data_IF_647343387665
#
_entry.id   IF_647343387665
#
_cell.length_a   1.000
_cell.length_b   1.000
_cell.length_c   1.000
_cell.angle_alpha   90.00
_cell.angle_beta   90.00
_cell.angle_gamma   90.00
#
_symmetry.space_group_name_H-M   'P 1'
#
loop_
_entity.id
_entity.type
_entity.pdbx_description
1 polymer ?
#
# COMPACT_ATOMS: atom_id res chain seq x y z
N UNK A 1 -46.34 20.18 24.93
CA UNK A 1 -47.46 19.38 24.31
C UNK A 1 -47.52 17.88 23.91
N UNK A 2 -47.76 16.62 24.95
CA UNK A 2 -48.81 15.44 24.45
C UNK A 2 -48.15 14.82 23.33
N UNK A 3 -47.22 13.38 23.49
CA UNK A 3 -48.04 12.29 23.64
C UNK A 3 -48.00 11.46 22.09
N UNK A 4 -47.30 10.63 21.55
CA UNK A 4 -47.88 9.57 20.89
C UNK A 4 -47.12 8.18 21.28
N UNK A 5 -46.93 7.34 22.72
CA UNK A 5 -46.43 6.51 22.27
C UNK A 5 -47.21 4.78 21.56
N UNK A 6 -47.10 4.64 20.73
CA UNK A 6 -47.43 3.76 19.85
C UNK A 6 -46.52 2.17 20.14
N UNK A 7 -46.77 1.56 21.48
CA UNK A 7 -46.66 -0.29 20.88
C UNK A 7 -46.91 -1.06 20.28
N UNK A 8 -46.69 -1.68 19.64
CA UNK A 8 -47.05 -2.97 17.93
C UNK A 8 -46.40 -4.46 18.74
N UNK A 9 -46.97 -4.75 19.57
CA UNK A 9 -46.42 -6.19 19.79
C UNK A 9 -47.03 -7.48 18.62
N UNK A 10 -46.01 -7.69 18.33
CA UNK A 10 -46.16 -8.87 16.77
C UNK A 10 -45.30 -9.36 17.34
N UNK A 11 -46.08 -11.06 17.14
CA UNK A 11 -45.83 -12.33 17.48
C UNK A 11 -45.14 -12.69 16.19
N UNK A 12 -43.82 -13.46 16.47
CA UNK A 12 -43.18 -14.04 15.22
C UNK A 12 -43.41 -15.26 15.27
N UNK A 13 -44.28 -16.16 14.33
CA UNK A 13 -44.19 -17.45 14.47
C UNK A 13 -42.69 -17.97 13.75
N UNK A 14 -41.68 -18.84 14.47
CA UNK A 14 -40.85 -19.33 13.82
C UNK A 14 -41.01 -20.59 12.45
N UNK A 15 -40.36 -19.95 11.37
CA UNK A 15 -40.31 -21.29 10.12
C UNK A 15 -39.01 -21.35 10.24
N UNK A 16 -38.65 -22.73 10.35
CA UNK A 16 -37.35 -23.40 9.67
C UNK A 16 -36.62 -23.22 8.20
N UNK A 17 -35.77 -22.45 8.52
CA UNK A 17 -35.06 -22.05 6.94
C UNK A 17 -34.12 -23.17 6.66
N UNK A 18 -34.68 -23.77 6.40
CA UNK A 18 -33.91 -25.34 5.37
C UNK A 18 -33.09 -24.54 4.22
N UNK A 19 -31.45 -25.28 4.13
CA UNK A 19 -30.66 -24.51 3.14
C UNK A 19 -31.08 -24.81 1.90
N UNK A 20 -30.91 -23.41 1.14
CA UNK A 20 -31.19 -23.58 -0.61
C UNK A 20 -29.44 -22.41 -0.77
N UNK A 21 -28.31 -21.95 0.15
CA UNK A 21 -27.20 -21.22 -0.33
C UNK A 21 -26.26 -21.72 -0.59
N UNK A 22 -26.35 -22.52 -1.40
CA UNK A 22 -24.80 -22.67 -2.08
C UNK A 22 -24.55 -23.32 -3.44
N UNK A 23 -25.15 -22.94 -4.38
CA UNK A 23 -24.94 -23.27 -6.02
C UNK A 23 -24.47 -22.37 -7.19
N UNK A 24 -24.61 -21.64 -6.45
CA UNK A 24 -23.65 -20.24 -7.75
C UNK A 24 -22.01 -19.84 -7.60
N UNK A 25 -21.27 -20.84 -6.73
CA UNK A 25 -19.60 -20.09 -6.53
C UNK A 25 -18.66 -20.60 -7.51
N UNK A 26 -18.83 -21.59 -8.46
CA UNK A 26 -17.66 -22.79 -9.06
C UNK A 26 -17.80 -22.41 -10.51
N UNK A 27 -18.85 -21.17 -11.23
CA UNK A 27 -19.24 -20.58 -12.28
C UNK A 27 -18.03 -21.18 -13.54
N UNK A 28 -16.85 -19.91 -12.88
CA UNK A 28 -15.71 -19.50 -13.50
C UNK A 28 -14.72 -20.87 -13.51
N UNK A 29 -14.76 -21.46 -12.87
CA UNK A 29 -13.60 -22.27 -12.48
C UNK A 29 -14.01 -23.52 -13.28
N UNK A 30 -15.31 -23.96 -13.75
CA UNK A 30 -16.10 -24.92 -14.73
C UNK A 30 -15.62 -24.02 -16.08
N UNK A 31 -15.55 -23.20 -16.52
CA UNK A 31 -15.72 -22.17 -17.70
C UNK A 31 -14.11 -22.18 -18.10
N UNK A 32 -12.94 -22.57 -17.22
CA UNK A 32 -11.89 -23.04 -17.77
C UNK A 32 -11.44 -23.82 -18.73
N UNK A 33 -10.59 -24.28 -19.71
CA UNK A 33 -10.93 -25.20 -20.31
C UNK A 33 -9.68 -26.28 -19.50
N UNK A 34 -9.72 -27.60 -19.94
CA UNK A 34 -9.31 -28.61 -19.01
C UNK A 34 -8.38 -28.56 -18.37
N UNK A 35 -7.11 -28.13 -19.55
CA UNK A 35 -5.54 -27.98 -18.96
C UNK A 35 -5.44 -26.84 -18.15
N UNK A 36 -6.10 -25.39 -18.49
CA UNK A 36 -5.62 -24.57 -17.59
C UNK A 36 -6.45 -25.05 -16.11
N UNK A 37 -7.61 -25.42 -16.21
CA UNK A 37 -8.20 -25.74 -14.83
C UNK A 37 -7.45 -26.52 -14.10
N UNK A 38 -7.02 -27.23 -14.26
CA UNK A 38 -5.87 -29.00 -13.47
C UNK A 38 -4.59 -27.62 -13.01
N UNK A 39 -3.96 -27.18 -14.22
CA UNK A 39 -3.06 -26.15 -14.03
C UNK A 39 -3.37 -25.39 -12.51
N UNK A 40 -4.82 -24.37 -12.36
CA UNK A 40 -4.72 -23.52 -11.21
C UNK A 40 -5.25 -24.14 -10.34
N UNK A 41 -6.01 -25.39 -10.27
CA UNK A 41 -6.00 -26.14 -9.32
C UNK A 41 -4.91 -26.69 -8.60
N UNK A 42 -3.65 -27.02 -9.24
CA UNK A 42 -2.67 -27.44 -8.92
C UNK A 42 -1.58 -26.44 -8.30
N UNK A 43 -2.43 -24.87 -8.42
CA UNK A 43 -1.32 -23.84 -8.03
C UNK A 43 0.06 -23.38 -8.30
N UNK A 44 0.52 -24.33 -9.37
CA UNK A 44 1.87 -24.42 -9.99
C UNK A 44 1.26 -22.78 -11.17
N UNK A 45 2.37 -21.94 -10.81
CA UNK A 45 2.29 -20.73 -11.64
C UNK A 45 3.04 -21.03 -12.43
N UNK A 46 3.95 -22.23 -13.12
CA UNK A 46 4.67 -22.23 -14.58
C UNK A 46 3.36 -23.18 -15.59
N UNK A 47 2.82 -23.85 -14.71
CA UNK A 47 1.91 -24.51 -15.42
C UNK A 47 0.68 -24.07 -16.33
N UNK A 48 0.52 -22.81 -15.54
CA UNK A 48 -0.88 -21.77 -15.82
C UNK A 48 -0.04 -21.29 -16.93
N UNK A 49 0.82 -20.67 -16.79
CA UNK A 49 1.97 -19.99 -17.90
C UNK A 49 1.87 -20.87 -19.17
N UNK A 50 2.48 -21.90 -19.72
CA UNK A 50 2.63 -22.67 -20.28
C UNK A 50 1.15 -23.12 -20.71
N UNK A 51 0.12 -23.40 -19.68
CA UNK A 51 -1.30 -23.69 -20.79
C UNK A 51 -1.59 -22.05 -21.05
N UNK A 52 -1.45 -21.42 -20.62
CA UNK A 52 -1.87 -19.92 -21.43
C UNK A 52 -1.60 -20.14 -23.04
N UNK A 53 0.08 -20.17 -22.70
CA UNK A 53 0.64 -19.94 -24.02
C UNK A 53 0.21 -21.14 -24.96
N UNK A 54 0.07 -21.89 -24.61
CA UNK A 54 -0.63 -23.01 -25.56
C UNK A 54 -1.47 -23.09 -26.30
N UNK A 55 -2.66 -22.50 -25.20
CA UNK A 55 -3.55 -22.32 -26.05
C UNK A 55 -4.18 -21.22 -26.86
N UNK A 56 -3.16 -20.38 -26.32
CA UNK A 56 -3.23 -18.95 -26.84
C UNK A 56 -2.62 -18.87 -28.04
N UNK A 57 -2.03 -20.01 -28.77
CA UNK A 57 -1.35 -20.25 -29.61
C UNK A 57 -0.10 -19.01 -30.03
N UNK A 58 0.18 -18.32 -29.32
CA UNK A 58 1.19 -16.77 -30.17
C UNK A 58 -0.10 -15.72 -29.98
N UNK A 59 -1.48 -15.85 -30.12
CA UNK A 59 -2.32 -14.45 -30.30
C UNK A 59 -2.18 -13.67 -28.89
N UNK A 60 -1.64 -12.49 -28.76
CA UNK A 60 -1.85 -11.67 -27.36
C UNK A 60 -3.59 -11.57 -26.96
N UNK A 61 -4.24 -11.20 -28.08
CA UNK A 61 -5.62 -11.09 -27.00
C UNK A 61 -6.27 -12.56 -26.61
N UNK A 62 -5.77 -13.80 -27.06
CA UNK A 62 -6.35 -14.75 -26.74
C UNK A 62 -5.31 -15.29 -25.00
N UNK A 63 -4.27 -14.83 -25.19
CA UNK A 63 -3.66 -14.50 -23.78
C UNK A 63 -4.16 -13.63 -22.98
N UNK A 64 -4.50 -12.37 -23.57
CA UNK A 64 -5.18 -11.63 -22.20
C UNK A 64 -6.94 -12.37 -21.80
N UNK A 65 -7.38 -12.77 -22.50
CA UNK A 65 -8.83 -13.50 -22.14
C UNK A 65 -8.66 -14.68 -21.30
N UNK A 66 -7.60 -15.96 -21.36
CA UNK A 66 -7.23 -16.47 -20.93
C UNK A 66 -6.47 -16.07 -19.62
N UNK A 67 -5.77 -15.28 -19.48
CA UNK A 67 -5.19 -14.48 -18.09
C UNK A 67 -6.36 -13.64 -17.19
N UNK A 68 -7.44 -13.59 -17.92
CA UNK A 68 -8.86 -12.92 -17.47
C UNK A 68 -9.38 -13.93 -16.38
N UNK A 69 -9.78 -15.28 -17.48
CA UNK A 69 -10.47 -16.02 -16.68
C UNK A 69 -9.84 -16.71 -15.96
N UNK A 70 -8.28 -17.16 -15.87
CA UNK A 70 -7.68 -17.23 -14.58
C UNK A 70 -7.57 -16.23 -13.50
N UNK A 71 -7.77 -15.57 -13.46
CA UNK A 71 -7.76 -14.07 -12.35
C UNK A 71 -9.09 -15.04 -11.75
N UNK A 72 -10.09 -14.63 -12.42
CA UNK A 72 -11.73 -14.76 -12.00
C UNK A 72 -11.79 -16.20 -11.29
N UNK A 73 -11.44 -16.90 -11.61
CA UNK A 73 -10.68 -18.26 -11.38
C UNK A 73 -10.29 -18.31 -10.06
N UNK A 74 -8.86 -17.55 -10.01
CA UNK A 74 -7.82 -17.43 -8.36
C UNK A 74 -8.68 -16.60 -7.51
N UNK A 75 -10.10 -15.65 -8.07
CA UNK A 75 -10.95 -14.96 -7.22
C UNK A 75 -11.68 -15.99 -6.27
N UNK A 76 -12.43 -16.69 -7.21
CA UNK A 76 -13.13 -17.40 -6.27
C UNK A 76 -12.44 -18.95 -5.20
N UNK A 77 -11.00 -19.07 -5.65
CA UNK A 77 -10.40 -20.18 -5.03
C UNK A 77 -9.94 -19.12 -3.70
N UNK A 78 -10.17 -17.85 -3.63
CA UNK A 78 -9.41 -17.28 -2.23
C UNK A 78 -10.23 -17.39 -1.06
N UNK A 79 -11.33 -17.95 -1.35
CA UNK A 79 -11.92 -18.71 0.01
C UNK A 79 -11.19 -19.92 0.94
N UNK A 80 -11.15 -20.78 0.06
CA UNK A 80 -10.85 -22.29 -0.40
C UNK A 80 -8.88 -22.56 -0.14
N UNK A 81 -8.39 -22.10 -1.04
CA UNK A 81 -7.04 -21.85 -1.00
C UNK A 81 -6.49 -20.37 -1.87
N UNK A 82 -6.43 -19.80 -0.60
CA UNK A 82 -5.68 -18.30 -0.62
C UNK A 82 -3.66 -18.41 -1.19
N UNK A 83 -3.63 -19.28 -1.28
CA UNK A 83 -2.41 -19.34 -2.03
C UNK A 83 -1.86 -19.47 -3.14
N UNK A 84 -3.22 -20.83 -3.95
CA UNK A 84 -3.76 -21.79 -5.01
C UNK A 84 -3.96 -19.95 -5.64
N UNK A 85 -5.11 -19.29 -4.81
CA UNK A 85 -5.14 -17.83 -5.89
C UNK A 85 -4.19 -16.59 -6.23
N UNK A 86 -3.65 -16.81 -5.35
CA UNK A 86 -2.38 -15.75 -5.62
C UNK A 86 -1.53 -16.15 -6.64
N UNK A 87 -0.70 -17.50 -6.03
CA UNK A 87 0.02 -18.17 -7.31
C UNK A 87 -0.65 -17.80 -8.62
N UNK A 88 -2.00 -18.22 -8.79
CA UNK A 88 -2.80 -17.90 -10.19
C UNK A 88 -3.10 -16.67 -10.48
N UNK A 89 -3.03 -15.49 -9.71
CA UNK A 89 -2.98 -14.11 -10.49
C UNK A 89 -1.95 -13.80 -10.35
N UNK A 90 -0.16 -14.43 -9.89
CA UNK A 90 0.95 -13.79 -10.57
C UNK A 90 0.61 -14.22 -11.72
N UNK A 91 0.77 -15.73 -12.33
CA UNK A 91 0.80 -16.25 -13.18
C UNK A 91 -0.27 -15.19 -14.51
N UNK A 92 -1.27 -14.75 -14.04
CA UNK A 92 -2.21 -14.00 -15.24
C UNK A 92 -1.45 -12.64 -15.01
N UNK A 93 -1.15 -11.65 -14.24
CA UNK A 93 -0.18 -10.51 -14.12
C UNK A 93 1.03 -10.78 -15.10
N UNK A 94 1.72 -12.08 -15.19
CA UNK A 94 2.72 -11.93 -15.81
C UNK A 94 2.58 -12.32 -17.02
N UNK A 95 1.52 -12.98 -17.53
CA UNK A 95 1.07 -13.52 -18.88
C UNK A 95 0.92 -12.03 -19.43
N UNK A 96 0.23 -10.67 -18.88
CA UNK A 96 -0.33 -9.45 -19.59
C UNK A 96 1.06 -8.43 -19.78
N UNK A 97 1.79 -8.78 -18.88
CA UNK A 97 2.72 -7.91 -18.89
C UNK A 97 3.84 -8.01 -20.69
N UNK A 98 3.63 -8.66 -21.38
CA UNK A 98 4.21 -8.54 -22.68
C UNK A 98 3.07 -7.31 -23.30
N UNK A 99 4.50 -6.36 -24.15
CA UNK A 99 3.93 -5.37 -24.80
C UNK A 99 2.54 -5.94 -25.79
N UNK A 100 3.33 -6.38 -26.38
CA UNK A 100 2.00 -7.05 -27.42
C UNK A 100 0.70 -7.35 -26.66
N UNK A 101 0.59 -7.83 -25.65
CA UNK A 101 -0.69 -7.92 -25.08
C UNK A 101 -1.33 -6.87 -24.22
N UNK A 102 -0.72 -5.35 -23.95
CA UNK A 102 -0.75 -4.38 -23.89
C UNK A 102 -1.22 -3.68 -24.83
N UNK A 103 -0.67 -3.65 -25.93
CA UNK A 103 -1.49 -2.93 -27.01
C UNK A 103 -2.77 -3.25 -28.24
N UNK A 104 -2.26 -4.86 -27.71
CA UNK A 104 -3.45 -5.10 -28.28
C UNK A 104 -4.94 -5.67 -27.61
N UNK A 105 -4.89 -5.94 -26.33
CA UNK A 105 -5.75 -6.04 -25.40
C UNK A 105 -6.01 -5.28 -24.33
N UNK A 106 -6.00 -4.09 -24.26
CA UNK A 106 -5.69 -2.94 -23.38
C UNK A 106 -7.06 -3.49 -22.06
N UNK A 107 -7.67 -3.52 -22.61
CA UNK A 107 -9.38 -3.16 -21.56
C UNK A 107 -9.31 -4.84 -20.67
N UNK A 108 -8.59 -5.84 -21.52
CA UNK A 108 -8.56 -7.18 -20.80
C UNK A 108 -7.14 -7.26 -19.21
N UNK A 109 -6.19 -6.43 -19.75
CA UNK A 109 -4.85 -6.26 -18.83
C UNK A 109 -5.63 -4.57 -17.39
N UNK A 110 -6.62 -3.88 -17.80
CA UNK A 110 -7.47 -3.45 -17.07
C UNK A 110 -8.16 -4.41 -15.89
N UNK A 111 -8.89 -5.35 -16.45
CA UNK A 111 -9.71 -6.12 -15.90
C UNK A 111 -9.10 -7.21 -15.06
N UNK A 112 -7.44 -7.47 -15.58
CA UNK A 112 -7.15 -8.62 -14.92
C UNK A 112 -6.32 -7.71 -13.71
N UNK A 113 -5.41 -6.30 -13.87
CA UNK A 113 -5.18 -6.04 -12.83
C UNK A 113 -5.91 -5.63 -11.68
N UNK A 114 -7.35 -4.84 -12.32
CA UNK A 114 -8.39 -4.88 -11.19
C UNK A 114 -8.70 -6.08 -10.30
N UNK A 115 -8.38 -6.78 -10.65
CA UNK A 115 -9.11 -8.39 -10.31
C UNK A 115 -7.86 -9.29 -8.99
N UNK A 116 -6.52 -9.17 -9.99
CA UNK A 116 -5.22 -8.84 -8.84
C UNK A 116 -4.90 -8.20 -7.88
N UNK A 117 -5.72 -7.09 -8.10
CA UNK A 117 -5.10 -5.96 -7.10
C UNK A 117 -6.34 -6.64 -5.16
N UNK A 118 -8.17 -6.58 -5.71
CA UNK A 118 -8.86 -7.48 -4.95
C UNK A 118 -8.52 -8.60 -4.38
N UNK A 119 -7.51 -9.57 -4.95
CA UNK A 119 -6.89 -10.60 -4.53
C UNK A 119 -5.73 -10.48 -3.54
N UNK A 120 -4.90 -9.30 -3.91
CA UNK A 120 -3.64 -8.96 -3.24
C UNK A 120 -4.06 -7.97 -1.83
N UNK A 121 -5.17 -7.44 -1.88
CA UNK A 121 -5.72 -6.66 -0.76
C UNK A 121 -6.79 -7.19 0.29
N UNK A 122 -6.88 -8.66 0.00
CA UNK A 122 -7.85 -9.60 0.82
C UNK A 122 -7.59 -9.93 1.84
N UNK A 123 -7.78 -10.11 2.98
CA UNK A 123 -7.23 -10.27 4.09
C UNK A 123 -7.15 -11.70 4.65
N UNK A 124 -7.25 -12.93 3.42
CA UNK A 124 -7.40 -14.09 3.50
C UNK A 124 -5.89 -14.20 3.04
N UNK A 125 -5.58 -13.45 1.46
CA UNK A 125 -4.77 -13.82 0.93
C UNK A 125 -3.19 -12.92 1.79
N UNK A 126 -3.67 -11.76 2.24
CA UNK A 126 -2.19 -10.97 2.99
C UNK A 126 -2.19 -11.80 4.33
N UNK A 127 -3.19 -12.67 5.12
CA UNK A 127 -2.90 -13.66 6.18
C UNK A 127 -1.59 -15.00 5.88
N UNK A 128 -2.59 -15.26 4.39
CA UNK A 128 -1.50 -16.71 4.03
C UNK A 128 -0.54 -16.84 3.34
N UNK A 129 -0.16 -15.76 2.83
CA UNK A 129 1.32 -15.69 1.87
C UNK A 129 1.49 -14.18 1.61
N UNK A 130 1.54 -13.81 2.93
CA UNK A 130 2.06 -12.03 3.09
C UNK A 130 3.15 -11.85 2.12
N UNK A 131 4.67 -12.45 1.38
CA UNK A 131 5.52 -12.22 0.47
C UNK A 131 5.03 -12.39 -0.69
N UNK A 132 4.29 -13.60 -0.85
CA UNK A 132 3.71 -13.57 -2.38
C UNK A 132 2.63 -12.88 -2.71
N UNK A 133 2.06 -12.10 -1.98
CA UNK A 133 1.24 -10.95 -2.20
C UNK A 133 1.93 -9.53 -2.36
N UNK A 134 2.87 -9.70 -1.54
CA UNK A 134 3.99 -8.09 -1.84
C UNK A 134 4.47 -8.28 -3.36
N UNK A 135 4.99 -9.78 -3.92
CA UNK A 135 5.09 -10.04 -4.70
C UNK A 135 4.19 -9.41 -6.42
N UNK A 136 3.31 -9.96 -6.16
CA UNK A 136 1.86 -9.79 -6.65
C UNK A 136 1.64 -8.26 -6.88
N UNK A 137 1.55 -7.47 -5.72
CA UNK A 137 1.17 -5.77 -5.98
C UNK A 137 2.38 -5.52 -6.46
N UNK A 138 3.65 -5.87 -6.40
CA UNK A 138 4.79 -5.34 -7.06
C UNK A 138 4.75 -5.18 -8.59
N UNK A 139 4.56 -6.66 -8.78
CA UNK A 139 4.44 -6.90 -9.97
C UNK A 139 2.69 -5.78 -10.87
N UNK A 140 1.68 -6.14 -10.09
CA UNK A 140 0.55 -5.22 -10.71
C UNK A 140 0.90 -3.75 -11.00
N UNK A 141 1.51 -3.07 -10.09
CA UNK A 141 2.24 -1.36 -10.17
C UNK A 141 2.60 -1.31 -11.02
N UNK A 142 3.89 -2.39 -12.09
CA UNK A 142 5.02 -2.43 -12.92
C UNK A 142 3.69 -2.70 -13.71
N UNK A 143 3.03 -3.10 -14.00
CA UNK A 143 2.12 -3.52 -15.00
C UNK A 143 1.90 -2.25 -15.47
N UNK A 144 0.80 -2.01 -14.35
CA UNK A 144 0.01 -0.95 -14.78
C UNK A 144 0.71 -0.02 -14.94
N UNK A 145 2.25 0.77 -14.80
CA UNK A 145 2.71 1.64 -15.53
C UNK A 145 3.34 1.83 -16.70
N UNK A 146 2.99 0.67 -17.11
CA UNK A 146 3.66 0.40 -18.65
C UNK A 146 2.52 0.44 -19.45
N UNK A 147 0.75 0.25 -18.93
CA UNK A 147 -0.27 0.11 -20.08
C UNK A 147 -0.03 1.93 -20.38
N UNK A 148 0.25 2.94 -19.75
CA UNK A 148 -0.35 4.18 -20.15
C UNK A 148 -1.01 4.75 -19.51
N UNK A 149 -1.88 3.72 -18.78
CA UNK A 149 -3.49 4.37 -17.98
C UNK A 149 -2.81 5.12 -16.77
N UNK A 150 -2.98 6.43 -16.51
CA UNK A 150 -2.43 7.08 -15.49
C UNK A 150 -3.40 6.72 -13.82
N UNK A 151 -4.69 6.83 -14.64
CA UNK A 151 -5.88 6.36 -13.78
C UNK A 151 -5.99 5.24 -12.99
N UNK A 152 -5.82 3.77 -13.83
CA UNK A 152 -5.45 2.50 -13.64
C UNK A 152 -4.16 2.60 -12.71
N UNK A 153 -3.05 3.33 -13.19
CA UNK A 153 -1.53 3.24 -12.45
C UNK A 153 -1.90 3.32 -10.83
N UNK A 154 -2.64 4.84 -10.90
CA UNK A 154 -2.84 5.82 -9.74
C UNK A 154 -3.46 4.71 -8.46
N UNK A 155 -4.48 3.76 -9.27
CA UNK A 155 -5.41 2.99 -8.56
C UNK A 155 -4.73 1.87 -7.69
N UNK A 156 -4.28 1.19 -8.76
CA UNK A 156 -3.32 -0.01 -8.46
C UNK A 156 -2.49 0.78 -7.53
N UNK A 157 -1.24 1.47 -7.54
CA UNK A 157 -0.67 1.83 -6.70
C UNK A 157 -1.00 2.52 -5.33
N UNK A 158 -2.45 2.93 -5.20
CA UNK A 158 -2.57 2.78 -3.95
C UNK A 158 -3.36 1.71 -3.30
N UNK A 159 -3.81 0.93 -3.87
CA UNK A 159 -4.38 -0.43 -3.46
C UNK A 159 -3.08 -0.86 -3.23
N UNK A 160 -1.91 -1.34 -3.55
CA UNK A 160 -0.42 -1.63 -3.34
C UNK A 160 -0.03 -1.06 -2.36
N UNK A 161 0.08 -0.17 -2.07
CA UNK A 161 0.40 0.67 -0.68
C UNK A 161 0.00 -0.06 0.50
N UNK A 162 -1.61 -0.08 0.62
CA UNK A 162 -2.71 -0.40 1.42
C UNK A 162 -2.44 -1.97 1.83
N UNK A 163 -2.02 -2.78 0.77
CA UNK A 163 -1.34 -4.13 0.81
C UNK A 163 -0.16 -4.47 1.81
N UNK A 164 1.13 -3.05 1.34
CA UNK A 164 2.19 -2.72 1.94
C UNK A 164 2.17 -2.80 3.47
N UNK A 165 1.34 -1.59 3.57
CA UNK A 165 0.98 -1.22 5.13
C UNK A 165 0.61 -2.66 5.94
N UNK A 166 -0.76 -3.24 5.32
CA UNK A 166 -1.02 -4.58 6.05
C UNK A 166 0.14 -5.97 6.51
N UNK A 167 1.25 -5.47 5.11
CA UNK A 167 2.50 -6.77 5.85
C UNK A 167 3.33 -6.13 6.14
N UNK A 168 3.61 -5.15 6.33
CA UNK A 168 4.94 -4.18 6.94
C UNK A 168 5.29 -5.08 8.23
N UNK A 169 4.56 -5.37 8.95
CA UNK A 169 4.72 -6.33 10.57
C UNK A 169 5.48 -7.32 10.20
N UNK A 170 5.08 -8.25 8.78
CA UNK A 170 5.26 -9.44 9.04
C UNK A 170 6.83 -9.32 8.02
N UNK A 171 6.75 -8.48 6.93
CA UNK A 171 7.30 -8.83 5.73
C UNK A 171 8.22 -6.98 5.35
N UNK A 172 8.89 -6.32 6.41
CA UNK A 172 9.07 -4.95 6.26
C UNK A 172 9.87 -4.71 4.95
N UNK A 173 10.78 -5.35 5.07
CA UNK A 173 11.35 -5.13 3.36
C UNK A 173 10.60 -5.44 2.14
N UNK A 174 9.81 -6.29 1.82
CA UNK A 174 8.95 -6.31 1.00
C UNK A 174 7.62 -5.06 0.71
N UNK A 175 6.97 -4.49 2.00
CA UNK A 175 6.22 -3.38 2.47
C UNK A 175 7.35 -2.38 1.84
N UNK A 176 8.61 -2.11 1.88
CA UNK A 176 9.59 -0.88 1.22
C UNK A 176 9.16 -0.89 0.08
N UNK A 177 9.49 -2.11 -0.43
CA UNK A 177 9.80 -2.48 -1.77
C UNK A 177 8.43 -2.36 -2.49
N UNK A 178 7.42 -2.39 -2.03
CA UNK A 178 6.16 -1.83 -3.04
C UNK A 178 5.89 -0.64 -2.80
N UNK A 179 6.03 0.28 -1.20
CA UNK A 179 5.97 1.69 -1.73
C UNK A 179 7.23 2.09 -2.51
N UNK A 180 8.32 2.02 -2.48
CA UNK A 180 8.81 2.35 -3.48
C UNK A 180 8.46 2.29 -4.62
N UNK A 181 7.89 1.05 -5.37
CA UNK A 181 7.46 0.97 -6.60
C UNK A 181 5.74 1.44 -7.02
N UNK A 182 5.10 1.75 -5.96
CA UNK A 182 4.01 2.66 -6.31
C UNK A 182 4.27 3.86 -6.26
N UNK A 183 5.02 4.86 -5.32
CA UNK A 183 5.22 6.32 -5.54
C UNK A 183 6.45 6.47 -6.67
N UNK A 184 7.09 5.67 -7.17
CA UNK A 184 8.12 5.66 -8.42
C UNK A 184 6.82 5.90 -9.82
N UNK A 185 5.82 5.04 -9.35
CA UNK A 185 4.58 4.76 -10.90
C UNK A 185 3.61 5.86 -10.57
N UNK A 186 3.34 6.71 -9.17
CA UNK A 186 2.70 7.69 -9.37
C UNK A 186 3.54 9.30 -9.59
N UNK A 187 5.37 8.90 -9.87
CA UNK A 187 5.43 9.61 -9.98
C UNK A 187 5.70 10.45 -11.65
N UNK A 188 5.18 9.83 -12.31
CA UNK A 188 5.06 9.98 -13.93
C UNK A 188 3.65 11.34 -13.88
N UNK A 189 4.62 12.49 -14.87
CA UNK A 189 3.57 13.93 -14.78
C UNK A 189 1.85 12.90 -15.15
N UNK A 190 1.46 12.12 -16.07
CA UNK A 190 -0.08 11.71 -16.65
C UNK A 190 -0.36 11.44 -15.84
N UNK A 191 0.07 10.81 -14.31
CA UNK A 191 -0.24 10.42 -13.45
C UNK A 191 -0.91 10.96 -12.51
N UNK A 192 -0.13 12.09 -12.01
CA UNK A 192 -0.45 13.17 -10.97
C UNK A 192 -1.00 13.87 -11.78
N UNK A 193 -1.76 14.24 -12.98
CA UNK A 193 -2.42 15.03 -13.39
C UNK A 193 -3.54 14.27 -13.70
N UNK A 194 -4.09 13.14 -14.22
CA UNK A 194 -4.83 11.96 -14.07
C UNK A 194 -5.63 11.94 -12.96
N UNK A 195 -5.04 11.41 -11.89
CA UNK A 195 -5.89 11.34 -10.70
C UNK A 195 -4.71 11.64 -9.55
N UNK A 196 -4.91 12.92 -8.87
CA UNK A 196 -3.97 13.61 -8.11
C UNK A 196 -4.70 13.34 -6.77
N UNK A 197 -6.01 12.89 -6.00
CA UNK A 197 -6.52 12.80 -4.84
C UNK A 197 -5.96 10.87 -4.86
N UNK A 198 -5.60 10.17 -5.92
CA UNK A 198 -5.21 8.79 -5.05
C UNK A 198 -3.86 9.08 -5.47
N UNK A 199 -2.97 9.66 -6.48
CA UNK A 199 -1.69 9.90 -6.30
C UNK A 199 -1.26 10.53 -4.60
N UNK A 200 -1.68 11.52 -3.99
CA UNK A 200 -1.62 11.67 -2.46
C UNK A 200 -1.97 10.58 -1.49
N UNK A 201 -3.03 9.86 -2.15
CA UNK A 201 -3.25 8.79 -1.29
C UNK A 201 -2.13 7.61 -0.97
N UNK A 202 -1.41 7.29 -2.05
CA UNK A 202 -0.11 6.70 -2.20
C UNK A 202 0.98 7.46 -1.32
N UNK A 203 1.18 8.74 -1.79
CA UNK A 203 2.24 9.35 -0.88
C UNK A 203 1.92 9.18 0.55
N UNK A 204 0.48 9.54 1.11
CA UNK A 204 0.45 9.43 2.32
C UNK A 204 0.85 8.19 2.97
N UNK A 205 0.25 6.82 2.31
CA UNK A 205 0.41 5.78 3.04
C UNK A 205 2.02 5.37 3.18
N UNK A 206 2.90 5.58 1.93
CA UNK A 206 4.16 5.42 1.58
C UNK A 206 4.64 6.38 2.80
N UNK A 207 4.68 7.63 3.37
CA UNK A 207 4.91 8.18 4.19
C UNK A 207 4.63 8.06 5.88
N UNK A 208 3.75 7.38 5.80
CA UNK A 208 3.69 6.91 6.96
C UNK A 208 4.47 5.13 7.49
N UNK A 209 4.18 4.26 5.98
CA UNK A 209 5.62 3.14 6.15
C UNK A 209 6.86 3.37 6.68
N UNK A 210 7.43 4.50 5.96
CA UNK A 210 8.90 4.83 6.05
C UNK A 210 8.83 5.07 7.19
N UNK A 211 8.02 5.53 8.20
CA UNK A 211 8.26 6.52 9.39
C UNK A 211 8.42 5.16 10.75
N UNK A 212 7.89 3.73 10.44
CA UNK A 212 7.95 2.89 10.82
C UNK A 212 9.19 2.37 11.30
N UNK A 213 9.58 1.92 12.68
CA UNK A 213 11.02 1.82 13.23
C UNK A 213 11.62 0.94 12.08
N UNK A 214 11.05 -0.39 12.03
CA UNK A 214 11.33 -1.53 11.60
C UNK A 214 11.40 -1.61 10.11
N UNK A 215 10.67 -0.51 9.27
CA UNK A 215 10.95 0.03 7.97
C UNK A 215 12.40 0.28 7.30
N UNK A 216 12.43 1.84 8.62
CA UNK A 216 14.08 1.87 8.88
C UNK A 216 14.95 1.06 9.14
N UNK A 217 15.04 0.23 9.89
CA UNK A 217 15.70 -0.95 10.03
C UNK A 217 16.56 -1.66 9.07
N UNK A 218 15.52 -1.83 8.43
CA UNK A 218 15.57 -3.52 7.42
C UNK A 218 16.08 -2.72 6.12
N UNK A 219 15.13 -1.11 5.69
CA UNK A 219 15.15 -0.76 4.22
C UNK A 219 16.14 0.89 4.53
N UNK A 220 17.16 1.08 5.37
CA UNK A 220 17.21 2.51 5.29
C UNK A 220 17.11 3.50 4.11
N UNK A 221 18.36 3.25 3.57
CA UNK A 221 17.86 3.76 1.72
C UNK A 221 16.89 3.56 0.63
N UNK A 222 16.15 2.13 1.36
CA UNK A 222 15.06 2.60 0.36
C UNK A 222 13.87 3.65 0.86
N UNK A 223 13.54 3.53 2.11
CA UNK A 223 12.84 4.80 2.99
C UNK A 223 13.34 6.19 2.40
N UNK A 224 14.72 6.41 2.46
CA UNK A 224 15.33 7.52 2.11
C UNK A 224 15.08 8.09 0.76
N UNK A 225 14.93 7.44 0.01
CA UNK A 225 14.29 7.29 -1.72
C UNK A 225 13.05 7.91 -1.76
N UNK A 226 11.98 6.63 -1.25
CA UNK A 226 10.70 6.92 -0.58
C UNK A 226 10.51 8.34 -0.48
N UNK A 227 10.80 8.66 0.97
CA UNK A 227 10.75 9.86 1.40
C UNK A 227 10.87 11.23 0.33
N UNK A 228 12.30 11.45 -0.51
CA UNK A 228 12.49 12.53 -1.36
C UNK A 228 11.50 12.27 -2.22
N UNK A 229 10.97 11.02 -3.03
CA UNK A 229 9.97 11.39 -4.19
C UNK A 229 8.39 11.27 -3.62
N UNK A 230 8.56 11.00 -2.62
CA UNK A 230 6.87 11.48 -1.95
C UNK A 230 7.15 13.30 -1.57
N UNK A 231 8.05 13.42 -1.29
CA UNK A 231 7.93 15.24 -1.60
C UNK A 231 8.28 15.74 -2.69
N UNK A 232 8.56 15.56 -3.44
CA UNK A 232 8.70 15.94 -4.75
C UNK A 232 7.20 15.84 -5.14
N UNK A 233 6.19 14.75 -5.07
CA UNK A 233 5.32 14.05 -5.72
C UNK A 233 4.17 14.92 -4.99
N UNK A 234 4.04 15.77 -3.99
CA UNK A 234 2.98 16.08 -2.83
C UNK A 234 3.35 17.52 -3.43
N UNK A 235 4.68 18.15 -4.14
CA UNK A 235 5.17 19.43 -4.09
C UNK A 235 4.57 19.92 -5.34
N UNK A 236 4.05 19.11 -6.29
CA UNK A 236 4.03 19.03 -7.42
C UNK A 236 2.34 19.83 -7.00
N UNK A 237 1.45 21.37 -7.89
CA UNK A 237 0.69 21.72 -7.76
C UNK A 237 -0.90 21.04 -7.97
N UNK A 238 -1.02 20.31 -8.45
CA UNK A 238 -1.98 19.07 -8.90
C UNK A 238 -2.39 18.46 -7.35
N UNK A 239 -1.51 17.79 -7.31
CA UNK A 239 -1.78 16.93 -5.99
C UNK A 239 -1.64 17.60 -4.72
N UNK A 240 -0.82 18.42 -4.54
CA UNK A 240 -0.94 19.57 -3.34
C UNK A 240 -2.34 19.87 -3.32
N UNK A 241 -2.97 20.58 -4.06
CA UNK A 241 -4.51 21.32 -4.37
C UNK A 241 -5.43 20.34 -3.98
N UNK A 242 -4.80 19.07 -4.22
CA UNK A 242 -6.17 17.39 -4.34
C UNK A 242 -6.50 18.00 -2.68
N UNK A 243 -5.12 18.04 -1.67
CA UNK A 243 -5.29 18.17 0.14
C UNK A 243 -3.94 18.39 0.31
N UNK A 244 -3.83 20.34 0.74
CA UNK A 244 -2.58 21.12 1.04
C UNK A 244 -2.75 20.20 2.31
N UNK A 245 -3.67 19.86 3.68
CA UNK A 245 -3.65 19.99 4.60
C UNK A 245 -2.38 18.38 5.05
N UNK A 246 -2.97 17.56 3.92
CA UNK A 246 -2.32 16.29 3.95
C UNK A 246 -0.98 16.10 3.16
N UNK A 247 -0.65 16.95 2.21
CA UNK A 247 0.54 17.13 1.00
C UNK A 247 1.27 17.88 2.30
N UNK A 248 1.19 18.95 3.69
CA UNK A 248 2.07 19.02 4.49
C UNK A 248 2.51 18.03 5.26
N UNK A 249 1.53 17.26 5.63
CA UNK A 249 1.93 16.01 6.77
C UNK A 249 2.56 15.27 6.25
N UNK A 250 2.26 15.23 4.89
CA UNK A 250 3.23 13.72 4.41
C UNK A 250 4.37 14.20 4.11
N UNK A 251 5.17 15.62 3.76
CA UNK A 251 6.47 16.94 3.53
C UNK A 251 7.04 16.32 5.09
N UNK A 252 6.00 16.60 5.69
CA UNK A 252 6.44 16.35 7.40
C UNK A 252 7.13 15.11 7.97
N UNK A 253 6.26 13.92 7.61
CA UNK A 253 6.48 13.05 7.90
C UNK A 253 7.87 12.24 6.91
N UNK A 254 8.07 12.73 6.19
CA UNK A 254 9.21 12.42 4.91
C UNK A 254 10.19 12.77 5.61
N UNK A 255 10.44 14.29 6.18
CA UNK A 255 11.92 14.95 6.56
C UNK A 255 12.04 14.18 8.26
N UNK A 256 11.00 13.88 8.71
CA UNK A 256 11.26 13.09 10.11
C UNK A 256 11.59 11.70 9.63
N UNK A 257 11.44 10.59 8.90
CA UNK A 257 12.05 10.10 8.17
C UNK A 257 13.28 9.56 7.87
N UNK A 258 13.56 11.02 7.22
CA UNK A 258 15.07 11.34 6.63
C UNK A 258 16.42 11.94 7.50
N UNK A 259 15.54 12.40 8.39
CA UNK A 259 16.55 13.03 9.83
C UNK A 259 16.42 11.78 10.61
N UNK A 260 15.91 10.69 10.61
CA UNK A 260 15.89 9.82 11.89
C UNK A 260 17.50 8.93 11.74
N UNK A 261 18.47 8.97 12.84
CA UNK A 261 19.81 8.54 12.90
C UNK A 261 19.92 7.10 12.41
N UNK A 262 19.12 6.57 12.22
CA UNK A 262 19.16 4.92 10.90
C UNK A 262 19.10 5.79 9.62
N UNK A 263 18.03 6.01 9.10
CA UNK A 263 17.89 6.26 8.01
C UNK A 263 19.85 7.88 7.41
N UNK A 264 19.68 8.60 8.37
CA UNK A 264 20.72 9.79 7.96
C UNK A 264 22.11 8.84 8.20
N UNK A 265 22.29 7.71 8.67
CA UNK A 265 23.65 7.07 8.54
C UNK A 265 23.96 6.46 7.74
N UNK A 266 23.23 5.97 7.06
CA UNK A 266 22.70 4.75 5.51
C UNK A 266 22.43 5.92 4.44
N UNK A 267 22.01 6.82 4.13
CA UNK A 267 21.72 7.91 3.20
C UNK A 267 21.65 9.20 3.27
N UNK A 268 23.53 9.72 3.80
CA UNK A 268 23.64 10.89 4.04
C UNK A 268 23.55 12.35 3.74
N UNK A 269 22.94 11.71 2.11
CA UNK A 269 22.57 13.08 1.25
C UNK A 269 21.10 13.50 0.80
N UNK A 270 20.01 12.71 2.07
CA UNK A 270 18.62 12.70 1.68
C UNK A 270 18.08 13.51 2.01
N UNK A 271 18.30 14.12 3.65
CA UNK A 271 17.78 14.94 4.80
C UNK A 271 18.01 16.42 3.80
N UNK A 272 19.34 16.55 3.34
CA UNK A 272 19.71 17.60 2.23
C UNK A 272 18.87 17.96 1.29
N UNK A 273 18.39 17.03 0.27
CA UNK A 273 17.49 17.15 -0.97
C UNK A 273 16.42 17.18 0.05
N UNK A 274 15.75 16.79 0.93
CA UNK A 274 13.98 16.66 1.29
C UNK A 274 14.41 18.45 1.61
N UNK A 275 15.19 18.91 2.69
CA UNK A 275 15.26 20.41 2.73
C UNK A 275 15.72 21.48 1.59
N UNK A 276 15.94 20.61 0.62
CA UNK A 276 15.90 21.76 -0.43
C UNK A 276 14.57 21.44 -1.12
N UNK A 277 13.99 20.68 -1.55
CA UNK A 277 12.64 20.43 -1.89
C UNK A 277 11.68 21.04 -1.56
N UNK A 278 11.63 21.05 -0.04
CA UNK A 278 10.86 21.68 1.06
C UNK A 278 10.77 23.37 0.64
N UNK A 279 12.18 23.81 0.94
CA UNK A 279 12.47 25.36 0.53
C UNK A 279 11.73 25.67 -0.83
N UNK A 280 11.68 24.91 -1.75
CA UNK A 280 11.07 25.30 -2.70
C UNK A 280 9.86 25.49 -2.93
N UNK A 281 9.12 24.26 -1.96
CA UNK A 281 7.67 24.32 -2.23
C UNK A 281 7.35 25.27 -1.00
N UNK A 282 8.37 25.67 -0.49
CA UNK A 282 7.50 26.89 0.46
C UNK A 282 7.21 28.33 -0.38
N UNK A 283 8.31 28.26 -1.48
CA UNK A 283 8.56 29.74 -1.94
C UNK A 283 7.51 29.65 -2.90
N UNK A 284 7.64 28.62 -3.38
CA UNK A 284 6.27 28.23 -4.28
C UNK A 284 5.01 29.16 -4.42
N UNK A 285 5.24 30.20 -5.22
CA UNK A 285 4.02 31.29 -5.72
C UNK A 285 2.23 30.46 -6.01
N UNK A 286 2.14 29.12 -6.27
CA UNK A 286 1.17 28.22 -6.98
C UNK A 286 0.73 27.45 -5.90
N UNK A 287 1.68 26.92 -4.82
CA UNK A 287 1.39 26.63 -3.79
C UNK A 287 0.93 27.64 -2.61
N UNK A 288 1.14 28.46 -1.90
CA UNK A 288 0.82 29.64 -1.30
C UNK A 288 -0.48 30.33 -1.99
N UNK A 289 -0.76 30.14 -2.87
CA UNK A 289 -2.06 30.51 -3.43
C UNK A 289 -3.45 29.42 -2.95
N UNK A 290 -3.00 28.33 -2.95
CA UNK A 290 -4.04 27.33 -2.83
C UNK A 290 -3.73 26.94 -1.05
N UNK A 291 -3.27 27.25 -0.95
CA UNK A 291 -2.62 27.23 1.13
C UNK A 291 -1.52 28.52 1.35
N UNK A 292 -2.27 29.97 1.47
CA UNK A 292 -1.42 30.86 2.28
C UNK A 292 -1.15 30.39 3.57
N UNK A 293 -0.92 29.24 4.30
CA UNK A 293 0.33 29.01 5.90
C UNK A 293 1.04 28.28 4.93
N UNK A 294 1.32 27.86 3.87
CA UNK A 294 2.12 27.26 3.29
C UNK A 294 3.60 27.23 3.77
N UNK A 295 4.19 28.46 3.35
CA UNK A 295 5.23 28.52 3.59
C UNK A 295 5.85 28.54 5.24
N UNK A 296 4.85 29.20 6.13
CA UNK A 296 5.32 28.88 7.76
C UNK A 296 4.83 27.51 7.92
N UNK A 297 4.30 26.81 8.05
CA UNK A 297 4.04 25.18 7.35
C UNK A 297 5.45 24.58 7.32
N UNK A 298 6.17 25.27 6.47
CA UNK A 298 7.21 24.34 5.46
C UNK A 298 8.75 24.93 6.57
N UNK A 299 7.99 26.40 7.24
CA UNK A 299 9.23 26.73 7.81
C UNK A 299 9.13 26.02 9.55
N UNK A 300 8.19 25.92 9.89
CA UNK A 300 8.07 24.82 11.23
C UNK A 300 8.43 23.25 10.85
N UNK A 301 8.36 23.04 9.81
CA UNK A 301 8.89 21.47 9.44
C UNK A 301 10.39 21.12 9.30
N UNK A 302 11.22 22.35 8.89
CA UNK A 302 12.39 22.67 9.11
C UNK A 302 12.82 22.97 10.30
N UNK A 303 12.91 23.99 11.54
CA UNK A 303 12.56 24.42 12.77
C UNK A 303 12.56 22.87 13.38
N UNK A 304 11.95 21.66 13.17
CA UNK A 304 11.83 21.13 14.24
C UNK A 304 12.64 20.57 14.75
N UNK A 305 13.89 19.99 13.87
CA UNK A 305 14.94 19.34 13.86
C UNK A 305 16.02 20.30 14.65
N UNK A 306 15.56 21.76 14.87
CA UNK A 306 16.68 22.15 15.30
C UNK A 306 16.83 21.92 16.38
N UNK A 307 15.55 21.86 17.34
CA UNK A 307 15.63 21.65 18.69
C UNK A 307 14.71 19.86 18.85
N UNK A 308 15.87 19.17 18.83
CA UNK A 308 15.10 17.54 19.57
C UNK A 308 14.83 17.88 20.65
N UNK A 309 12.96 17.32 20.43
CA UNK A 309 12.59 17.28 22.22
C UNK A 309 13.54 17.27 23.44
N UNK A 310 13.95 17.99 24.15
CA UNK A 310 15.01 17.93 24.72
C UNK A 310 14.25 16.75 25.77
N UNK A 311 14.87 15.62 25.67
CA UNK A 311 14.29 14.28 26.32
C UNK A 311 14.50 14.10 27.76
N UNK A 312 14.13 15.14 28.86
CA UNK A 312 14.48 15.41 30.00
C UNK A 312 14.53 14.32 30.16
N UNK A 313 15.86 13.96 30.94
CA UNK A 313 16.44 12.62 31.62
C UNK A 313 15.94 13.50 32.92
N UNK A 314 14.62 12.91 33.12
CA UNK A 314 13.33 12.16 34.26
C UNK A 314 14.35 11.33 34.79
N UNK A 315 15.65 11.05 35.03
CA UNK A 315 16.38 10.78 35.91
C UNK A 315 15.77 11.48 37.28
N UNK A 316 14.59 10.73 37.83
CA UNK A 316 14.68 11.11 39.22
C UNK A 316 15.53 10.93 39.63
N UNK A 317 15.98 11.91 40.87
CA UNK A 317 17.03 11.87 41.97
C UNK A 317 17.02 10.68 42.67
N UNK A 318 17.89 9.81 42.16
CA UNK A 318 18.19 8.96 43.03
C UNK A 318 18.63 9.47 44.61
N UNK A 319 17.77 9.52 45.35
CA UNK A 319 17.69 9.71 46.32
C UNK A 319 18.45 8.84 47.09
N UNK A 320 20.02 9.00 47.06
CA UNK A 320 20.75 7.84 48.38
C UNK A 320 19.92 8.21 49.85
N UNK A 321 19.07 7.50 50.17
CA UNK A 321 19.14 7.66 51.09
C UNK A 321 20.04 7.04 52.29
N UNK A 322 21.26 7.42 52.26
CA UNK A 322 21.81 7.03 53.37
C UNK A 322 20.94 7.41 54.86
N UNK A 323 20.93 6.45 55.60
CA UNK A 323 20.42 6.51 56.50
C UNK A 323 22.07 6.47 57.64
N UNK A 324 22.07 6.94 58.23
CA UNK A 324 22.49 6.87 59.77
C UNK A 324 22.68 7.70 61.31
N UNK A 325 21.74 6.79 61.49
CA UNK A 325 21.71 6.92 62.86
C UNK A 325 20.90 5.73 63.46
N UNK A 326 21.54 4.85 64.23
CA UNK A 326 21.93 5.16 65.63
C UNK A 326 20.45 5.02 66.30
N UNK A 327 20.43 3.88 66.59
CA UNK A 327 19.82 3.33 68.05
C UNK A 327 19.73 1.72 68.49
N UNK A 328 20.26 2.26 70.51
CA UNK A 328 20.72 1.38 70.99
C UNK A 328 20.07 0.10 71.69
N UNK A 329 20.76 -0.84 72.01
CA UNK A 329 20.51 -2.06 72.72
C UNK A 329 19.76 -1.26 74.13
N UNK A 330 18.82 -1.79 74.59
CA UNK A 330 18.78 -2.37 76.48
C UNK A 330 18.45 -3.42 76.35
N UNK A 331 18.71 -4.81 76.74
CA UNK A 331 18.61 -5.96 78.10
C UNK A 331 17.23 -5.60 78.69
N UNK A 332 16.83 -7.01 78.58
CA UNK A 332 16.34 -7.67 79.89
C UNK A 332 15.80 -9.20 79.38
#
# INVERSE_FOLDING_TARGET
MKRSLLAVLGMILASPLAGLAQQGTNSSLQSLPPALRAAVQSGNSQAIQRAIAALAGGDPTRSATLANQVVAAAEQLLATNPQGAVLAAAAAVETIRGSSVQTSAPQQVESVLTTAARIFISPTATRAVPEQVGQLAAAAVQVASASGNPTLTASISAQAVTAAEKILTVAPAQAVQIAAAAVQAVQQAPVQQGAPQQTLQVATTAARIILQPEAQRVAPQAVAGIATNVVQVVSTPAVYQASPTAAVAVMANAYTAVTSPVVSAAAPTAAASVTQTLTQAGQSSSLNQSNPTNASAIAEILAKTANPPNQGTNNPPILNSVDPTLNASPSS
#
